data_IF_798548231839
#
_entry.id   IF_798548231839
#
_cell.length_a   1.000
_cell.length_b   1.000
_cell.length_c   1.000
_cell.angle_alpha   90.00
_cell.angle_beta   90.00
_cell.angle_gamma   90.00
#
_symmetry.space_group_name_H-M   'P 1'
#
loop_
_entity.id
_entity.type
_entity.pdbx_description
1 polymer ?
#
# COMPACT_ATOMS: atom_id res chain seq x y z
N UNK A 1 19.52 9.07 7.47
CA UNK A 1 18.54 8.68 8.77
C UNK A 1 17.55 8.08 7.19
N UNK A 2 16.44 7.17 8.08
CA UNK A 2 15.62 6.42 7.15
C UNK A 2 14.23 6.43 8.22
N UNK A 3 13.05 6.75 7.45
CA UNK A 3 11.51 6.25 8.11
C UNK A 3 10.88 4.95 7.75
N UNK A 4 10.98 4.29 8.73
CA UNK A 4 10.54 2.91 8.29
C UNK A 4 8.89 2.84 8.88
N UNK A 5 8.23 1.99 7.57
CA UNK A 5 7.00 2.62 8.27
C UNK A 5 6.19 1.03 7.66
N UNK A 6 6.17 -0.19 8.68
CA UNK A 6 6.17 -1.30 8.68
C UNK A 6 4.28 -1.27 8.82
N UNK A 7 3.78 -1.91 7.95
CA UNK A 7 2.04 -2.35 7.36
C UNK A 7 1.97 -3.39 7.32
N UNK A 8 0.60 -4.03 7.63
CA UNK A 8 0.71 -5.57 7.20
C UNK A 8 0.00 -5.27 5.96
N UNK A 9 -0.77 -4.51 5.71
CA UNK A 9 -1.58 -4.05 4.32
C UNK A 9 -1.98 -3.28 3.77
N UNK A 10 -1.29 -3.09 2.68
CA UNK A 10 -0.89 -1.67 2.06
C UNK A 10 -2.20 -1.85 1.17
N UNK A 11 -3.60 -0.90 1.80
CA UNK A 11 -4.05 -0.96 0.49
C UNK A 11 -4.20 0.36 -0.25
N UNK A 12 -4.80 1.56 0.18
CA UNK A 12 -4.52 2.78 -0.42
C UNK A 12 -3.48 3.80 0.10
N UNK A 13 -2.62 3.23 0.84
CA UNK A 13 -1.44 4.06 1.10
C UNK A 13 -1.68 5.01 1.89
N UNK A 14 -2.97 5.55 2.23
CA UNK A 14 -3.49 6.31 3.11
C UNK A 14 -2.50 6.72 4.43
N UNK A 15 -2.91 5.70 5.34
CA UNK A 15 -2.18 5.65 6.36
C UNK A 15 -0.38 6.11 6.53
N UNK A 16 0.39 5.23 5.16
CA UNK A 16 1.43 5.71 5.08
C UNK A 16 1.80 7.31 4.88
N UNK A 17 1.09 7.95 4.06
CA UNK A 17 1.37 8.89 3.36
C UNK A 17 0.91 10.16 4.32
N UNK A 18 -0.36 9.75 5.51
CA UNK A 18 -0.54 10.89 6.63
C UNK A 18 0.20 10.37 7.74
N UNK A 19 1.45 9.43 7.54
CA UNK A 19 2.46 9.27 8.62
C UNK A 19 3.36 9.83 8.12
N UNK A 20 3.81 10.26 6.99
CA UNK A 20 5.05 11.07 5.95
C UNK A 20 4.46 12.34 5.75
N UNK A 21 3.18 12.93 6.13
CA UNK A 21 2.98 14.24 6.30
C UNK A 21 3.10 14.75 7.63
N UNK A 22 2.90 14.08 8.53
CA UNK A 22 3.18 13.83 10.22
C UNK A 22 4.65 14.66 10.23
N UNK A 23 5.89 13.90 9.76
CA UNK A 23 6.91 14.36 9.76
C UNK A 23 7.32 15.13 8.99
N UNK A 24 6.97 15.43 7.65
CA UNK A 24 7.11 16.86 6.93
C UNK A 24 6.84 18.00 7.80
N UNK A 25 6.12 18.07 8.87
CA UNK A 25 5.63 19.18 9.66
C UNK A 25 6.60 19.11 11.17
N UNK A 26 7.33 18.43 11.25
CA UNK A 26 8.65 18.11 12.44
C UNK A 26 9.89 19.12 11.83
N UNK A 27 10.41 19.55 13.32
CA UNK A 27 11.71 20.30 13.14
C UNK A 27 12.56 19.45 12.77
N UNK A 28 13.24 19.78 11.66
CA UNK A 28 14.32 18.64 10.57
C UNK A 28 13.55 17.95 8.94
N UNK A 29 12.14 18.05 9.41
CA UNK A 29 11.52 17.24 8.13
C UNK A 29 11.53 16.03 7.95
N UNK A 30 11.25 15.99 6.97
CA UNK A 30 11.59 14.26 5.92
C UNK A 30 13.02 13.72 6.47
N UNK A 31 12.96 12.62 6.73
CA UNK A 31 14.36 11.86 6.87
C UNK A 31 14.53 11.82 5.45
N UNK A 32 16.19 11.00 5.28
CA UNK A 32 16.52 10.80 3.62
C UNK A 32 15.95 9.94 2.98
N UNK A 33 15.62 8.80 3.47
CA UNK A 33 14.88 7.75 2.70
C UNK A 33 13.54 7.19 3.32
N UNK A 34 12.78 7.02 2.54
CA UNK A 34 11.15 7.14 3.11
C UNK A 34 11.72 4.88 2.41
N UNK A 35 11.03 3.94 3.45
CA UNK A 35 10.51 3.07 3.20
C UNK A 35 9.45 2.37 4.04
N UNK A 36 8.75 2.05 3.01
CA UNK A 36 7.12 0.74 3.47
C UNK A 36 7.11 -0.54 3.41
N UNK A 37 7.23 -1.39 4.83
CA UNK A 37 7.09 -2.77 4.28
C UNK A 37 5.63 -3.11 4.65
N UNK A 38 5.27 -3.81 3.82
CA UNK A 38 4.50 -4.59 3.76
C UNK A 38 4.24 -6.15 3.77
N UNK A 39 3.19 -6.95 3.98
CA UNK A 39 2.99 -8.22 3.63
C UNK A 39 2.40 -8.19 2.46
N UNK A 40 1.08 -7.71 2.46
CA UNK A 40 0.03 -7.62 1.18
C UNK A 40 -0.31 -5.71 0.72
N UNK A 41 0.40 -5.75 -0.66
CA UNK A 41 0.29 -4.26 -1.01
C UNK A 41 -0.93 -4.46 -2.26
N UNK A 42 -1.65 -3.20 -2.75
CA UNK A 42 -2.54 -3.37 -3.94
C UNK A 42 -1.56 -1.92 -4.98
N UNK A 43 -1.76 -2.11 -6.23
CA UNK A 43 -2.00 -1.40 -7.60
C UNK A 43 -2.32 -0.22 -7.50
N UNK A 44 -3.54 0.07 -6.54
CA UNK A 44 -3.32 1.22 -5.80
C UNK A 44 -2.63 2.22 -4.46
N UNK A 45 -2.43 1.42 -4.13
CA UNK A 45 -1.53 1.72 -2.71
C UNK A 45 -0.13 2.42 -3.88
N UNK A 46 0.58 1.22 -4.60
CA UNK A 46 1.95 1.48 -5.22
C UNK A 46 1.32 2.63 -6.04
N UNK A 47 0.58 2.97 -6.69
CA UNK A 47 0.06 4.64 -7.60
C UNK A 47 -0.01 5.37 -6.87
N UNK A 48 -0.83 5.40 -5.21
CA UNK A 48 -0.73 6.64 -4.51
C UNK A 48 0.57 7.07 -4.04
N UNK A 49 1.18 5.53 -3.63
CA UNK A 49 2.77 6.40 -3.20
C UNK A 49 3.02 6.91 -4.05
N UNK A 50 3.67 6.33 -4.95
CA UNK A 50 4.20 6.44 -5.97
C UNK A 50 3.83 8.43 -6.40
N UNK A 51 2.85 8.48 -6.33
CA UNK A 51 2.35 9.87 -6.78
C UNK A 51 3.04 10.69 -5.96
N UNK A 52 2.70 10.77 -4.36
CA UNK A 52 2.58 11.39 -3.70
C UNK A 52 4.66 11.64 -3.35
N UNK A 53 4.82 10.11 -3.03
CA UNK A 53 6.26 10.07 -2.56
C UNK A 53 7.38 9.38 -3.81
N UNK A 54 7.70 9.83 -4.82
CA UNK A 54 8.17 9.33 -5.92
C UNK A 54 9.55 8.31 -5.11
N UNK A 55 10.04 8.69 -4.73
CA UNK A 55 11.57 8.44 -3.77
C UNK A 55 10.86 7.67 -3.18
N UNK A 56 10.23 7.10 -2.48
CA UNK A 56 9.69 6.20 -1.22
C UNK A 56 10.10 4.85 -1.76
N UNK A 57 10.62 3.96 -1.00
CA UNK A 57 10.72 2.32 -1.59
C UNK A 57 10.02 1.37 -0.48
N UNK A 58 9.09 0.68 -1.58
CA UNK A 58 8.44 -0.15 -1.27
C UNK A 58 8.65 -1.55 -1.44
N UNK A 59 8.42 -2.74 -0.19
CA UNK A 59 8.95 -4.04 0.16
C UNK A 59 7.59 -4.35 0.29
N UNK A 60 7.24 -5.75 -0.31
CA UNK A 60 5.57 -6.63 -0.06
C UNK A 60 6.34 -7.83 -0.71
N UNK A 61 5.91 -8.60 0.26
CA UNK A 61 6.14 -10.01 -0.25
C UNK A 61 4.91 -10.53 -1.72
N UNK A 62 3.83 -9.80 -1.50
CA UNK A 62 2.59 -10.06 -2.50
C UNK A 62 1.75 -8.43 -2.94
N UNK A 63 2.11 -8.60 -4.20
CA UNK A 63 0.84 -7.53 -4.85
C UNK A 63 -0.45 -8.50 -5.02
N UNK A 64 -1.24 -7.85 -4.74
CA UNK A 64 -2.65 -8.47 -4.92
C UNK A 64 -3.53 -7.36 -5.80
N UNK A 65 -3.71 -8.12 -6.84
CA UNK A 65 -4.33 -7.09 -8.05
C UNK A 65 -6.10 -7.82 -8.46
N UNK A 66 -6.36 -8.32 -8.10
CA UNK A 66 -7.95 -9.77 -7.85
C UNK A 66 -8.79 -9.08 -8.37
N UNK A 67 -8.97 -7.54 -8.76
CA UNK A 67 -10.10 -7.29 -9.36
C UNK A 67 -9.98 -6.56 -10.86
N UNK A 68 -8.08 -6.83 -11.26
CA UNK A 68 -7.98 -6.38 -12.53
C UNK A 68 -8.93 -6.80 -13.76
N UNK A 69 -9.03 -6.58 -14.83
CA UNK A 69 -9.18 -7.40 -15.84
C UNK A 69 -8.66 -8.91 -16.44
N UNK A 70 -9.25 -9.98 -17.17
CA UNK A 70 -8.81 -11.14 -16.98
C UNK A 70 -7.13 -10.60 -18.06
N UNK A 71 -7.51 -10.45 -19.50
CA UNK A 71 -6.37 -10.01 -19.92
C UNK A 71 -5.60 -9.14 -19.37
N UNK A 72 -5.51 -8.13 -18.24
CA UNK A 72 -4.57 -7.79 -17.57
C UNK A 72 -3.56 -8.57 -16.59
N UNK A 73 -4.74 -9.62 -15.64
CA UNK A 73 -4.21 -10.29 -15.07
C UNK A 73 -3.37 -11.69 -15.77
N UNK A 74 -3.26 -12.09 -16.79
CA UNK A 74 -2.55 -12.69 -17.76
C UNK A 74 -1.09 -11.90 -18.32
N UNK A 75 -0.57 -10.72 -17.69
CA UNK A 75 0.45 -10.16 -17.90
C UNK A 75 1.33 -9.74 -16.52
N UNK A 76 2.45 -9.54 -16.50
CA UNK A 76 3.41 -9.51 -15.65
C UNK A 76 2.60 -7.49 -14.83
N UNK A 77 2.88 -7.74 -13.60
CA UNK A 77 1.92 -6.84 -12.67
C UNK A 77 3.25 -5.87 -13.05
N UNK A 78 2.08 -4.44 -13.42
CA UNK A 78 2.97 -2.82 -14.09
C UNK A 78 2.80 -2.71 -14.98
N UNK A 79 2.58 -3.95 -15.82
CA UNK A 79 2.17 -4.04 -17.70
C UNK A 79 1.04 -2.91 -17.85
N UNK A 80 0.03 -2.75 -17.17
CA UNK A 80 -1.00 -1.56 -17.48
C UNK A 80 -1.49 -1.49 -15.82
N UNK A 81 -0.57 -0.73 -15.70
CA UNK A 81 -0.57 0.08 -14.05
C UNK A 81 -2.24 0.78 -14.15
N UNK A 82 -2.75 1.38 -15.49
CA UNK A 82 -3.89 2.24 -14.78
C UNK A 82 -5.03 0.95 -14.79
N UNK A 83 -5.35 -0.25 -15.43
CA UNK A 83 -6.07 -0.93 -15.18
C UNK A 83 -5.85 -2.06 -14.15
N UNK A 84 -5.15 -1.97 -13.38
CA UNK A 84 -4.93 -3.25 -12.67
C UNK A 84 -5.16 -2.87 -11.09
N UNK A 85 -6.19 -3.23 -10.03
CA UNK A 85 -7.07 -3.24 -9.60
C UNK A 85 -6.97 -4.60 -8.43
N UNK A 86 -6.70 -3.72 -7.27
CA UNK A 86 -6.63 -4.98 -5.79
C UNK A 86 -7.91 -4.48 -5.30
N UNK A 87 -8.17 -3.38 -4.85
CA UNK A 87 -9.57 -2.45 -3.61
C UNK A 87 -10.81 -2.73 -4.56
N UNK A 88 -11.84 -3.27 -3.12
CA UNK A 88 -13.04 -3.26 -3.59
C UNK A 88 -13.52 -1.82 -3.26
N UNK A 89 -15.06 -2.10 -3.38
CA UNK A 89 -15.63 -0.74 -2.81
C UNK A 89 -15.42 -0.44 -1.48
N UNK A 90 -15.37 -1.15 -0.76
CA UNK A 90 -15.12 -1.25 0.60
C UNK A 90 -13.33 -1.06 1.01
N UNK A 91 -13.11 -0.76 0.49
CA UNK A 91 -11.44 -0.83 0.44
C UNK A 91 -10.77 -1.81 1.00
N UNK A 92 -11.01 -3.34 0.57
CA UNK A 92 -10.88 -4.51 1.37
C UNK A 92 -10.04 -5.01 -0.07
N UNK A 93 -8.91 -5.20 0.17
CA UNK A 93 -7.78 -6.05 -0.78
C UNK A 93 -8.76 -7.46 -1.36
N UNK A 94 -8.67 -7.59 -2.68
CA UNK A 94 -8.87 -8.65 -3.25
C UNK A 94 -7.84 -9.28 -3.90
N UNK A 95 -7.40 -10.56 -3.81
CA UNK A 95 -8.32 -11.66 -3.28
C UNK A 95 -7.33 -11.36 -1.41
N UNK A 96 -6.46 -10.85 -1.13
CA UNK A 96 -5.83 -10.38 0.30
C UNK A 96 -6.41 -11.61 1.57
N UNK A 97 -6.21 -10.79 2.28
CA UNK A 97 -6.57 -11.88 3.62
C UNK A 97 -8.12 -10.92 4.04
N UNK A 98 -8.61 -10.54 3.23
CA UNK A 98 -10.21 -9.87 3.79
C UNK A 98 -10.07 -8.73 4.72
N UNK A 99 -10.69 -8.70 5.43
CA UNK A 99 -10.61 -7.64 6.33
C UNK A 99 -9.75 -8.02 7.60
N UNK A 100 -8.80 -8.53 7.74
CA UNK A 100 -7.57 -8.52 8.57
C UNK A 100 -7.54 -7.38 9.47
N UNK A 101 -7.28 -6.36 8.94
CA UNK A 101 -7.45 -5.03 10.23
C UNK A 101 -8.63 -4.72 10.95
N UNK A 102 -9.60 -5.40 10.38
CA UNK A 102 -10.77 -5.09 11.63
C UNK A 102 -10.73 -6.21 12.48
N UNK A 103 -10.68 -7.67 11.93
CA UNK A 103 -10.20 -8.41 12.93
C UNK A 103 -9.41 -8.59 13.54
N UNK A 104 -7.88 -8.10 13.93
CA UNK A 104 -6.97 -8.33 14.60
C UNK A 104 -7.15 -7.32 15.51
N UNK A 105 -8.43 -5.95 14.92
CA UNK A 105 -8.62 -4.83 16.13
C UNK A 105 -9.47 -4.84 16.99
N UNK A 106 -10.41 -6.08 16.17
CA UNK A 106 -11.56 -5.89 17.09
C UNK A 106 -12.01 -7.89 17.32
N UNK A 107 -10.59 -8.38 18.19
CA UNK A 107 -10.60 -9.50 18.44
C UNK A 107 -10.38 -9.61 19.95
N UNK A 108 -11.19 -10.14 20.70
CA UNK A 108 -12.22 -9.79 21.76
C UNK A 108 -11.45 -11.26 22.17
N UNK A 109 -10.80 -11.72 23.32
CA UNK A 109 -10.29 -12.41 23.72
C UNK A 109 -10.14 -12.62 25.53
#
# INVERSE_FOLDING_TARGET
QILLFPDPMGATGSSFLKAVGYYKNLPGGLPRKLVTMNLIVTPEFVRNVRAAEPEAVIYAFRLDRGLSPEHVFATPPGTHPELERGLNEHQYIVPGAGGLGEVINNVFV
#
